data_IF_294733274939
#
_entry.id   IF_294733274939
#
_cell.length_a   1.000
_cell.length_b   1.000
_cell.length_c   1.000
_cell.angle_alpha   90.00
_cell.angle_beta   90.00
_cell.angle_gamma   90.00
#
_symmetry.space_group_name_H-M   'P 1'
#
loop_
_entity.id
_entity.type
_entity.pdbx_description
1 polymer ?
#
# COMPACT_ATOMS: atom_id res chain seq x y z
N UNK A 1 31.57 10.84 -11.23
CA UNK A 1 31.68 10.06 -11.28
C UNK A 1 30.78 9.69 -9.32
N UNK A 2 30.08 10.36 -8.93
CA UNK A 2 29.55 10.11 -7.67
C UNK A 2 28.35 9.55 -8.12
N UNK A 3 27.31 9.64 -9.73
CA UNK A 3 26.22 9.27 -9.87
C UNK A 3 26.38 7.56 -10.26
N UNK A 4 27.32 7.00 -10.74
CA UNK A 4 27.28 5.40 -11.19
C UNK A 4 27.49 4.74 -10.23
N UNK A 5 27.91 4.74 -8.80
CA UNK A 5 27.50 3.61 -7.83
C UNK A 5 25.88 3.75 -7.22
N UNK A 6 25.50 4.56 -7.44
CA UNK A 6 23.65 4.94 -7.29
C UNK A 6 23.30 3.90 -7.89
N UNK A 7 23.77 4.04 -9.29
CA UNK A 7 22.47 3.91 -10.97
C UNK A 7 22.96 2.06 -10.86
N UNK A 8 24.22 1.63 -10.46
CA UNK A 8 24.94 0.19 -10.14
C UNK A 8 24.28 -0.79 -9.43
N UNK A 9 23.66 0.03 -8.24
CA UNK A 9 22.95 0.11 -6.94
C UNK A 9 21.36 -0.60 -7.44
N UNK A 10 20.93 0.47 -8.27
CA UNK A 10 19.61 0.33 -8.44
C UNK A 10 19.13 -1.04 -9.58
N UNK A 11 20.42 -1.18 -10.57
CA UNK A 11 20.45 -3.20 -10.72
C UNK A 11 20.79 -3.78 -9.48
N UNK A 12 20.80 -4.02 -8.40
CA UNK A 12 21.04 -4.94 -7.30
C UNK A 12 22.29 -5.32 -7.23
N UNK A 13 23.09 -4.54 -7.63
CA UNK A 13 24.47 -5.22 -7.67
C UNK A 13 25.48 -4.78 -6.21
N UNK A 14 26.29 -5.88 -5.91
CA UNK A 14 27.16 -5.31 -4.69
C UNK A 14 28.19 -4.38 -4.85
N UNK A 15 28.65 -3.82 -3.60
CA UNK A 15 29.61 -3.06 -3.44
C UNK A 15 30.79 -3.67 -3.78
N UNK A 16 31.12 -4.93 -4.00
CA UNK A 16 32.26 -5.54 -4.60
C UNK A 16 31.90 -5.75 -5.98
N UNK A 17 31.09 -6.09 -6.53
CA UNK A 17 30.97 -5.97 -7.96
C UNK A 17 31.22 -4.51 -8.61
N UNK A 18 30.47 -3.63 -8.04
CA UNK A 18 30.60 -2.25 -8.03
C UNK A 18 31.95 -1.65 -8.44
N UNK A 19 32.60 -2.13 -6.82
CA UNK A 19 34.11 -1.91 -7.13
C UNK A 19 35.21 -2.37 -8.66
N UNK A 20 35.01 -3.72 -8.79
CA UNK A 20 35.20 -4.53 -9.57
C UNK A 20 35.00 -4.11 -10.98
N UNK A 21 34.16 -3.32 -11.15
CA UNK A 21 33.53 -2.54 -12.63
C UNK A 21 34.31 -1.58 -12.26
N UNK A 22 34.61 -0.62 -11.47
CA UNK A 22 35.79 0.65 -11.48
C UNK A 22 36.82 0.09 -12.22
N UNK A 23 37.13 -0.96 -11.82
CA UNK A 23 38.47 -1.84 -11.90
C UNK A 23 39.22 -2.14 -13.50
N UNK A 24 38.07 -2.69 -13.57
CA UNK A 24 37.50 -3.15 -14.97
C UNK A 24 37.90 -2.48 -16.00
N UNK A 25 36.62 -1.41 -16.42
CA UNK A 25 36.01 -0.24 -17.23
C UNK A 25 36.92 0.67 -17.14
N UNK A 26 36.55 1.21 -15.90
CA UNK A 26 37.19 2.47 -15.71
C UNK A 26 39.01 2.60 -15.40
N UNK A 27 39.68 1.25 -14.86
CA UNK A 27 40.96 1.11 -14.76
C UNK A 27 40.60 2.58 -13.47
N UNK A 28 40.28 2.13 -12.61
CA UNK A 28 40.17 2.87 -11.56
C UNK A 28 40.18 2.18 -10.07
N UNK A 29 41.27 2.03 -9.19
CA UNK A 29 40.68 1.46 -7.89
C UNK A 29 40.17 2.43 -6.99
N UNK A 30 38.21 1.36 -6.76
CA UNK A 30 38.16 2.45 -6.15
C UNK A 30 37.57 1.38 -4.36
N UNK A 31 37.92 2.05 -3.34
CA UNK A 31 37.57 0.99 -2.21
C UNK A 31 36.00 0.70 -1.97
N UNK A 32 35.57 -0.02 -1.66
CA UNK A 32 34.50 -0.82 -0.65
C UNK A 32 34.10 0.55 -0.29
N UNK A 33 34.87 1.01 0.98
CA UNK A 33 34.24 2.22 1.78
C UNK A 33 33.84 3.38 1.34
N UNK A 34 35.03 3.92 0.26
CA UNK A 34 34.42 4.93 -0.91
C UNK A 34 33.32 4.68 -1.71
N UNK A 35 32.79 3.65 -2.09
CA UNK A 35 31.78 3.39 -2.87
C UNK A 35 30.28 3.59 -2.01
N UNK A 36 30.52 2.74 -0.77
CA UNK A 36 29.74 2.75 0.44
C UNK A 36 29.55 4.42 0.44
N UNK A 37 30.40 4.83 0.73
CA UNK A 37 30.19 6.53 1.30
C UNK A 37 29.45 7.72 0.15
N UNK A 38 30.11 7.53 -1.38
CA UNK A 38 29.41 7.85 -2.36
C UNK A 38 27.60 7.66 -2.62
N UNK A 39 27.49 5.93 -2.12
CA UNK A 39 26.25 5.47 -1.58
C UNK A 39 24.73 6.75 -1.14
N UNK A 40 25.64 6.28 0.36
CA UNK A 40 25.50 6.83 1.67
C UNK A 40 25.00 8.58 1.79
N UNK A 41 24.89 8.93 1.02
CA UNK A 41 24.76 10.77 0.91
C UNK A 41 23.32 10.82 1.53
N UNK A 42 23.58 11.31 2.69
CA UNK A 42 22.86 11.94 3.62
C UNK A 42 20.84 12.21 3.87
N UNK A 43 20.44 10.70 3.84
CA UNK A 43 18.96 10.70 3.66
C UNK A 43 18.84 11.13 4.94
N UNK A 44 17.66 11.64 4.78
CA UNK A 44 16.62 12.48 5.81
C UNK A 44 15.67 10.80 5.28
N UNK A 45 15.34 10.96 6.76
CA UNK A 45 14.40 9.83 7.72
C UNK A 45 13.26 9.64 6.48
N UNK A 46 12.87 10.62 5.60
CA UNK A 46 11.82 10.54 4.55
C UNK A 46 11.89 11.07 3.27
N UNK A 47 11.99 9.52 2.41
CA UNK A 47 12.17 10.22 1.03
C UNK A 47 10.86 10.81 0.41
N UNK A 48 10.65 11.98 -0.21
CA UNK A 48 10.08 12.63 -0.23
C UNK A 48 10.16 13.11 -2.22
N UNK A 49 9.36 12.93 -3.00
CA UNK A 49 8.91 13.20 -4.88
C UNK A 49 8.47 14.25 -4.34
N UNK A 50 9.15 15.27 -4.69
CA UNK A 50 8.73 17.20 -4.95
C UNK A 50 8.60 17.47 -6.15
N UNK A 51 8.42 17.05 -7.15
CA UNK A 51 8.51 17.13 -8.25
C UNK A 51 7.20 17.56 -9.52
N UNK A 52 6.03 17.11 -8.72
CA UNK A 52 4.71 17.20 -9.46
C UNK A 52 3.68 17.82 -8.48
N UNK A 53 3.09 18.61 -9.58
CA UNK A 53 1.53 18.40 -8.91
C UNK A 53 0.74 17.09 -8.49
N UNK A 54 0.54 17.37 -7.24
CA UNK A 54 -0.11 15.53 -7.14
C UNK A 54 -1.61 15.98 -7.08
N UNK A 55 -2.26 14.72 -7.37
CA UNK A 55 -3.68 14.70 -7.70
C UNK A 55 -4.53 15.54 -6.36
N UNK A 56 -4.46 15.08 -5.29
CA UNK A 56 -4.87 15.05 -3.98
C UNK A 56 -5.31 13.48 -3.85
N UNK A 57 -5.30 12.49 -4.52
CA UNK A 57 -6.30 11.17 -4.37
C UNK A 57 -4.93 10.28 -3.80
N UNK A 58 -5.27 9.45 -2.87
CA UNK A 58 -3.99 9.03 -2.35
C UNK A 58 -4.07 7.84 -2.01
N UNK A 59 -3.26 6.67 -2.65
CA UNK A 59 -2.90 5.20 -1.17
C UNK A 59 -2.16 5.66 -0.36
N UNK A 60 -2.28 4.59 0.55
CA UNK A 60 -1.52 4.40 2.10
C UNK A 60 -1.74 3.28 1.89
N UNK A 61 -0.05 2.24 1.93
CA UNK A 61 -0.14 1.17 2.24
C UNK A 61 1.43 1.24 3.12
N UNK A 62 1.74 -0.46 4.24
CA UNK A 62 2.50 -0.46 4.58
C UNK A 62 3.33 -1.60 4.30
N UNK A 63 4.51 -2.01 3.88
CA UNK A 63 5.40 -2.97 3.77
C UNK A 63 6.34 -3.10 4.67
N UNK A 64 6.18 -4.73 5.06
CA UNK A 64 6.83 -5.48 6.16
C UNK A 64 8.45 -5.35 5.82
N UNK A 65 9.42 -5.09 6.44
CA UNK A 65 10.66 -4.94 6.62
C UNK A 65 11.70 -5.27 7.61
N UNK A 66 12.63 -6.20 8.11
CA UNK A 66 13.60 -6.71 8.42
C UNK A 66 14.46 -6.40 7.92
N UNK A 67 15.27 -4.78 9.55
CA UNK A 67 16.62 -4.06 9.53
C UNK A 67 17.11 -5.39 10.67
N UNK A 68 18.58 -5.34 10.67
CA UNK A 68 19.23 -6.27 11.64
C UNK A 68 18.61 -7.00 12.58
N UNK A 69 18.01 -7.60 11.87
CA UNK A 69 17.07 -8.66 12.61
C UNK A 69 15.91 -8.14 13.27
N UNK A 70 15.50 -7.18 13.45
CA UNK A 70 14.33 -6.15 13.87
C UNK A 70 13.43 -6.09 12.85
N UNK A 71 11.83 -5.88 13.29
CA UNK A 71 10.75 -5.71 12.51
C UNK A 71 10.89 -3.88 12.38
N UNK A 72 10.41 -3.96 10.98
CA UNK A 72 10.53 -2.36 10.31
C UNK A 72 9.18 -2.39 9.43
N UNK A 73 9.01 -1.44 9.03
CA UNK A 73 7.68 -0.91 8.60
C UNK A 73 8.02 -0.02 7.26
N UNK A 74 7.78 0.31 6.54
CA UNK A 74 8.00 1.28 5.08
C UNK A 74 6.70 1.46 4.66
N UNK A 75 6.69 2.99 5.41
CA UNK A 75 5.36 3.77 4.80
C UNK A 75 5.19 4.10 3.31
N UNK A 76 4.28 4.11 2.92
CA UNK A 76 3.95 4.86 1.54
C UNK A 76 3.20 5.39 1.25
N UNK A 77 2.86 6.77 1.12
CA UNK A 77 1.66 7.41 0.33
C UNK A 77 2.38 7.95 -1.40
N UNK A 78 1.13 7.41 -2.20
CA UNK A 78 1.26 7.18 -3.52
C UNK A 78 0.25 7.81 -3.99
N UNK A 79 0.30 8.71 -5.03
CA UNK A 79 -0.95 9.04 -5.58
C UNK A 79 -0.91 8.63 -6.77
N UNK A 80 -3.12 8.52 -6.67
CA UNK A 80 -3.29 7.25 -7.17
C UNK A 80 -3.70 7.43 -8.95
N UNK A 81 -3.47 8.52 -9.34
CA UNK A 81 -3.82 9.23 -10.66
C UNK A 81 -2.36 9.76 -11.13
N UNK A 82 -1.36 10.33 -10.41
CA UNK A 82 0.20 10.21 -11.33
C UNK A 82 0.73 8.69 -11.34
N UNK A 83 0.12 7.82 -10.12
CA UNK A 83 0.49 6.15 -10.62
C UNK A 83 1.93 6.78 -9.44
N UNK A 84 2.27 7.79 -9.06
CA UNK A 84 3.88 7.90 -8.26
C UNK A 84 4.00 7.70 -7.06
N UNK A 85 4.78 7.63 -6.32
CA UNK A 85 5.03 7.56 -4.74
C UNK A 85 5.24 9.26 -4.78
N UNK A 86 4.77 9.77 -3.47
CA UNK A 86 4.60 11.10 -3.13
C UNK A 86 5.89 11.18 -2.19
N UNK A 87 5.66 10.05 -0.78
CA UNK A 87 6.43 10.06 0.15
C UNK A 87 6.74 8.76 0.40
N UNK A 88 8.02 7.95 1.04
CA UNK A 88 8.30 6.91 1.77
C UNK A 88 9.44 7.31 3.21
N UNK A 89 8.58 6.49 4.21
CA UNK A 89 9.16 6.83 5.34
C UNK A 89 9.76 5.52 6.30
N UNK A 90 10.65 5.18 6.52
CA UNK A 90 11.22 3.87 7.46
C UNK A 90 10.53 4.18 8.92
N UNK A 91 9.87 3.20 10.08
CA UNK A 91 9.16 3.25 11.01
C UNK A 91 9.75 1.86 11.83
N UNK A 92 10.05 1.46 13.38
CA UNK A 92 10.10 0.71 13.77
C UNK A 92 8.45 0.21 14.47
N UNK A 93 7.64 1.13 14.44
CA UNK A 93 6.30 0.66 15.20
C UNK A 93 5.40 1.36 14.26
N UNK A 94 4.66 0.24 13.69
CA UNK A 94 3.16 1.07 13.27
C UNK A 94 1.97 1.46 14.26
N UNK A 95 2.02 2.76 14.64
CA UNK A 95 1.28 3.38 15.72
C UNK A 95 0.24 4.59 14.94
N UNK A 96 -0.82 4.69 15.50
CA UNK A 96 -1.45 5.67 14.90
C UNK A 96 -0.95 6.93 14.65
N UNK A 97 0.03 7.91 15.65
CA UNK A 97 0.75 8.85 15.72
C UNK A 97 1.65 9.11 14.65
N UNK A 98 2.17 8.25 14.21
CA UNK A 98 3.54 7.62 13.32
C UNK A 98 3.25 7.86 11.68
N UNK A 99 1.98 7.26 11.39
CA UNK A 99 0.81 7.31 10.36
C UNK A 99 0.30 8.65 10.05
N UNK A 100 -0.27 9.13 10.94
CA UNK A 100 -1.09 10.67 10.91
C UNK A 100 0.13 11.54 10.83
N UNK A 101 1.09 11.71 11.71
CA UNK A 101 1.91 12.58 10.91
C UNK A 101 3.24 12.05 9.59
N UNK A 102 3.04 10.95 9.43
CA UNK A 102 3.81 10.72 7.72
C UNK A 102 3.20 11.05 7.13
N UNK A 103 1.76 11.06 6.83
CA UNK A 103 0.23 11.14 6.24
C UNK A 103 0.65 13.05 5.78
N UNK A 104 0.39 13.62 7.11
CA UNK A 104 0.32 14.90 7.09
C UNK A 104 1.69 15.73 6.39
N UNK A 105 2.95 15.30 7.11
CA UNK A 105 3.83 15.79 6.66
C UNK A 105 4.50 15.51 5.12
N UNK A 106 3.84 14.51 4.77
CA UNK A 106 3.74 13.99 2.93
C UNK A 106 3.04 14.84 1.71
N UNK A 107 1.69 15.24 2.76
CA UNK A 107 0.63 16.12 2.12
C UNK A 107 0.87 17.49 2.45
N UNK A 108 1.90 18.08 2.85
CA UNK A 108 1.86 19.32 3.15
C UNK A 108 1.85 20.29 1.83
N UNK A 109 1.53 21.23 1.83
CA UNK A 109 0.82 22.20 0.87
C UNK A 109 0.93 21.59 -0.37
N UNK A 110 0.10 20.19 0.04
CA UNK A 110 -0.70 19.48 -1.56
C UNK A 110 -2.05 19.45 -1.45
N UNK A 111 -2.58 19.27 -2.29
CA UNK A 111 -3.99 18.81 -2.58
C UNK A 111 -4.54 17.44 -1.92
N UNK A 112 -5.35 17.06 -0.36
CA UNK A 112 -5.78 16.12 -0.12
C UNK A 112 -7.49 16.08 0.24
N UNK A 113 -7.77 15.26 -0.85
CA UNK A 113 -8.92 15.09 -0.88
C UNK A 113 -9.39 13.63 -0.94
N UNK A 114 -8.96 12.49 -1.27
CA UNK A 114 -8.68 11.39 -0.59
C UNK A 114 -7.94 10.14 -0.63
N UNK A 115 -8.18 9.72 0.83
CA UNK A 115 -7.07 8.66 1.10
C UNK A 115 -7.67 7.17 1.12
N UNK A 116 -7.11 6.25 0.32
CA UNK A 116 -7.61 4.70 0.09
C UNK A 116 -6.67 3.87 1.11
N UNK A 117 -6.86 3.34 1.62
CA UNK A 117 -5.55 2.06 2.36
C UNK A 117 -7.19 0.67 2.49
N UNK A 118 -5.66 0.40 3.29
CA UNK A 118 -6.32 -1.47 3.65
C UNK A 118 -7.81 -1.25 4.83
N UNK A 119 -8.03 -2.40 5.35
CA UNK A 119 -9.42 -2.53 6.27
C UNK A 119 -8.41 -2.51 7.76
N UNK A 120 -7.13 -2.51 8.13
CA UNK A 120 -6.89 -2.36 9.49
C UNK A 120 -7.33 -0.80 9.99
N UNK A 121 -7.59 -1.26 11.34
CA UNK A 121 -8.66 -0.40 11.96
C UNK A 121 -8.63 1.18 12.26
N UNK A 122 -7.11 1.16 12.62
CA UNK A 122 -6.50 2.34 13.11
C UNK A 122 -6.61 3.46 11.74
N UNK A 123 -6.43 2.88 10.55
CA UNK A 123 -6.69 4.18 9.19
C UNK A 123 -7.57 4.51 9.11
N UNK A 124 -8.76 4.05 9.75
CA UNK A 124 -10.01 4.80 9.92
C UNK A 124 -9.80 6.01 10.63
N UNK A 125 -9.41 5.39 11.63
CA UNK A 125 -9.33 6.80 12.68
C UNK A 125 -8.05 7.94 12.39
N UNK A 126 -7.25 7.43 11.98
CA UNK A 126 -6.38 8.38 11.55
C UNK A 126 -7.54 9.05 10.06
N UNK A 127 -7.46 8.86 9.64
CA UNK A 127 -8.44 9.65 8.11
C UNK A 127 -9.59 10.60 8.85
N UNK A 128 -10.24 10.08 9.71
CA UNK A 128 -10.98 10.96 10.67
C UNK A 128 -10.18 11.71 11.66
N UNK A 129 -9.14 11.62 12.24
CA UNK A 129 -8.53 12.66 12.86
C UNK A 129 -8.07 13.89 11.69
N UNK A 130 -7.46 13.33 10.54
CA UNK A 130 -7.04 14.35 9.74
C UNK A 130 -8.36 15.16 8.73
N UNK A 131 -9.46 14.55 9.22
CA UNK A 131 -10.68 15.59 8.43
C UNK A 131 -10.98 14.87 6.69
N UNK A 132 -10.17 13.90 6.52
CA UNK A 132 -10.45 13.37 4.59
C UNK A 132 -11.11 12.64 4.57
N UNK A 133 -11.91 12.22 2.86
CA UNK A 133 -12.70 11.67 3.06
C UNK A 133 -11.71 10.21 2.93
N UNK A 134 -12.33 8.93 3.34
CA UNK A 134 -11.57 7.98 3.39
C UNK A 134 -12.62 6.95 2.85
N UNK A 135 -11.73 6.15 1.60
CA UNK A 135 -11.93 4.77 1.07
C UNK A 135 -11.16 3.86 1.46
N UNK A 136 -12.23 2.45 1.97
CA UNK A 136 -11.59 1.10 2.36
C UNK A 136 -11.53 0.75 1.15
N UNK A 137 -10.30 -0.53 1.19
CA UNK A 137 -10.11 -1.09 0.32
C UNK A 137 -10.81 -2.10 -0.31
N UNK A 138 -11.58 -2.28 -1.52
CA UNK A 138 -12.68 -3.22 -1.80
C UNK A 138 -12.37 -4.84 -1.74
N UNK A 139 -10.38 -4.66 -2.34
CA UNK A 139 -9.96 -6.01 -2.67
C UNK A 139 -9.93 -6.73 -1.41
N UNK A 140 -9.47 -5.92 -0.19
CA UNK A 140 -9.35 -6.07 1.01
C UNK A 140 -10.35 -7.10 1.96
N UNK A 141 -11.05 -5.88 1.34
CA UNK A 141 -13.05 -6.91 1.90
C UNK A 141 -13.62 -7.79 1.64
N UNK A 142 -13.18 -8.56 -0.29
CA UNK A 142 -13.49 -9.60 -0.61
C UNK A 142 -12.81 -10.33 -0.44
N UNK A 143 -11.26 -9.80 -0.25
CA UNK A 143 -10.88 -11.13 0.67
C UNK A 143 -10.41 -11.28 1.54
N UNK A 144 -10.99 -10.86 3.04
CA UNK A 144 -11.38 -11.03 4.11
C UNK A 144 -12.92 -11.98 4.38
N UNK A 145 -13.67 -11.58 3.20
CA UNK A 145 -15.05 -12.54 3.35
C UNK A 145 -14.25 -13.89 2.97
N UNK A 146 -13.82 -13.96 1.77
CA UNK A 146 -13.51 -15.30 1.52
C UNK A 146 -12.58 -16.10 2.23
N UNK A 147 -11.44 -15.36 3.22
CA UNK A 147 -11.16 -15.96 4.54
C UNK A 147 -11.61 -16.54 5.20
N UNK A 148 -12.76 -15.78 6.00
CA UNK A 148 -13.43 -16.31 7.21
C UNK A 148 -14.58 -16.90 6.64
N UNK A 149 -15.27 -17.00 5.56
CA UNK A 149 -15.71 -18.22 4.94
C UNK A 149 -15.07 -19.78 5.05
N UNK A 150 -14.21 -19.51 4.14
CA UNK A 150 -13.52 -20.66 3.92
C UNK A 150 -12.61 -21.35 5.60
N UNK A 151 -12.23 -20.13 6.26
CA UNK A 151 -11.68 -20.74 7.78
C UNK A 151 -13.17 -21.52 8.68
N UNK A 152 -14.59 -20.66 8.12
CA UNK A 152 -15.90 -21.09 9.16
C UNK A 152 -16.12 -22.37 8.63
N UNK A 153 -15.98 -22.67 7.14
CA UNK A 153 -16.39 -23.66 6.76
C UNK A 153 -15.87 -25.34 7.28
N UNK A 154 -14.44 -25.20 7.24
CA UNK A 154 -13.37 -25.93 7.56
C UNK A 154 -13.22 -26.65 8.82
N UNK A 155 -13.57 -25.44 9.74
CA UNK A 155 -13.79 -25.40 11.19
C UNK A 155 -15.25 -26.09 11.51
N UNK A 156 -16.53 -26.08 11.27
CA UNK A 156 -17.41 -26.47 11.18
C UNK A 156 -17.97 -27.43 10.56
N UNK A 157 -16.96 -28.51 9.66
CA UNK A 157 -17.35 -29.36 8.95
C UNK A 157 -18.35 -29.23 8.11
N UNK A 158 -18.56 -27.98 7.56
CA UNK A 158 -20.22 -27.58 6.66
C UNK A 158 -19.65 -28.83 5.51
N UNK A 159 -21.11 -29.54 5.00
CA UNK A 159 -21.11 -30.19 3.26
C UNK A 159 -21.81 -28.87 2.45
N UNK A 160 -21.17 -29.91 1.36
CA UNK A 160 -21.61 -28.94 0.17
C UNK A 160 -22.69 -28.50 0.00
N UNK A 161 -23.77 -28.73 -0.24
CA UNK A 161 -24.83 -28.09 -0.21
C UNK A 161 -25.51 -26.76 0.74
N UNK A 162 -24.49 -26.80 1.92
CA UNK A 162 -24.30 -25.56 2.66
C UNK A 162 -23.78 -24.57 2.36
N UNK A 163 -22.31 -24.93 1.83
CA UNK A 163 -21.15 -24.71 1.58
C UNK A 163 -21.48 -23.49 0.71
N UNK A 164 -22.24 -24.35 -0.59
CA UNK A 164 -22.57 -23.60 -1.65
C UNK A 164 -23.64 -21.99 -1.51
N UNK A 165 -24.19 -22.41 -0.15
CA UNK A 165 -25.65 -21.67 -0.15
C UNK A 165 -25.14 -20.32 0.77
N UNK A 166 -23.79 -21.03 1.20
CA UNK A 166 -22.77 -19.58 2.47
C UNK A 166 -22.38 -18.92 1.04
N UNK A 167 -21.85 -19.52 -0.19
CA UNK A 167 -21.15 -18.73 -1.12
C UNK A 167 -21.71 -18.10 -1.66
N UNK A 168 -22.97 -18.29 -2.14
CA UNK A 168 -23.68 -17.73 -2.88
C UNK A 168 -24.83 -15.96 -2.19
N UNK A 169 -24.49 -16.37 -0.71
CA UNK A 169 -24.94 -15.34 0.09
C UNK A 169 -23.71 -13.86 0.00
N UNK A 170 -22.33 -14.97 0.14
CA UNK A 170 -21.57 -13.85 0.52
C UNK A 170 -21.32 -13.29 -1.59
N UNK A 171 -21.53 -13.81 -2.64
CA UNK A 171 -21.49 -13.27 -3.59
C UNK A 171 -22.40 -11.83 -3.35
N UNK A 172 -24.02 -12.37 -3.43
CA UNK A 172 -25.19 -11.32 -3.07
C UNK A 172 -24.14 -9.85 -2.18
N UNK A 173 -23.67 -10.34 -1.07
CA UNK A 173 -23.30 -9.11 -0.25
C UNK A 173 -21.98 -8.51 -1.39
N UNK A 174 -21.45 -9.31 -1.98
CA UNK A 174 -20.14 -8.76 -2.73
C UNK A 174 -20.59 -7.92 -3.88
N UNK A 175 -22.04 -7.94 -4.24
CA UNK A 175 -22.62 -7.02 -5.45
C UNK A 175 -23.18 -5.83 -5.00
N UNK A 176 -23.19 -5.96 -3.52
CA UNK A 176 -23.58 -4.39 -3.18
C UNK A 176 -22.60 -3.31 -3.46
N UNK A 177 -21.22 -4.09 -3.59
CA UNK A 177 -19.98 -3.04 -3.79
C UNK A 177 -19.89 -3.02 -4.92
N UNK A 178 -20.84 -3.45 -6.17
CA UNK A 178 -20.19 -3.33 -7.43
C UNK A 178 -21.39 -2.34 -8.35
N UNK A 179 -22.43 -1.77 -7.47
CA UNK A 179 -22.99 -0.64 -8.09
C UNK A 179 -22.55 0.22 -8.80
N UNK A 180 -23.24 0.64 -10.12
CA UNK A 180 -23.19 2.26 -10.28
C UNK A 180 -22.98 3.75 -10.16
N UNK A 181 -23.33 3.40 -8.31
CA UNK A 181 -23.79 4.75 -7.56
C UNK A 181 -23.86 4.32 -6.31
N UNK A 182 -23.53 5.30 -5.53
CA UNK A 182 -23.42 5.03 -3.83
C UNK A 182 -25.13 5.04 -3.32
N UNK A 183 -26.03 5.52 -4.10
CA UNK A 183 -27.78 5.49 -4.14
C UNK A 183 -27.74 3.86 -4.39
N UNK A 184 -27.21 3.45 -5.42
CA UNK A 184 -27.55 1.99 -6.27
C UNK A 184 -27.18 1.03 -5.13
N UNK A 185 -25.75 1.10 -4.13
CA UNK A 185 -25.32 0.22 -3.40
C UNK A 185 -25.99 -0.11 -2.39
N UNK A 186 -26.64 1.36 -1.41
CA UNK A 186 -26.91 1.62 0.06
C UNK A 186 -28.13 1.06 -0.34
N UNK A 187 -28.98 0.91 -2.00
CA UNK A 187 -30.20 0.09 -2.07
C UNK A 187 -30.07 -1.13 -2.03
N UNK A 188 -29.16 -1.54 -2.63
CA UNK A 188 -28.84 -2.72 -2.48
C UNK A 188 -28.68 -3.47 -1.69
N UNK A 189 -27.80 -2.87 -0.37
CA UNK A 189 -27.75 -3.42 0.61
C UNK A 189 -28.51 -3.40 1.45
N UNK A 190 -29.04 -2.30 1.48
CA UNK A 190 -30.83 -2.72 2.48
C UNK A 190 -31.52 -3.35 1.94
N UNK A 191 -31.62 -4.08 0.78
CA UNK A 191 -32.62 -5.24 0.28
C UNK A 191 -32.14 -6.53 0.92
N UNK A 192 -30.84 -6.50 0.29
CA UNK A 192 -29.49 -7.99 0.88
C UNK A 192 -30.05 -7.94 2.40
N UNK A 193 -30.41 -6.63 3.41
CA UNK A 193 -30.68 -6.68 4.73
C UNK A 193 -31.89 -7.04 5.38
N UNK A 194 -33.48 -6.86 4.28
CA UNK A 194 -33.95 -7.47 4.37
C UNK A 194 -34.29 -8.81 4.99
N UNK A 195 -33.46 -9.56 4.05
CA UNK A 195 -33.61 -10.94 4.75
C UNK A 195 -32.81 -11.45 5.52
N UNK A 196 -32.14 -10.59 6.56
CA UNK A 196 -31.40 -11.32 7.41
C UNK A 196 -31.77 -12.74 8.09
N UNK A 197 -32.67 -12.92 8.21
CA UNK A 197 -32.80 -14.09 9.08
C UNK A 197 -32.24 -15.34 8.05
N UNK A 198 -32.38 -15.08 6.56
CA UNK A 198 -31.50 -16.07 6.10
C UNK A 198 -30.07 -16.08 5.60
N UNK A 199 -29.78 -15.10 6.15
CA UNK A 199 -28.16 -14.21 6.05
C UNK A 199 -27.30 -15.50 6.86
N UNK A 200 -26.24 -16.14 6.25
CA UNK A 200 -25.35 -17.46 7.22
C UNK A 200 -24.90 -16.61 8.59
N UNK A 201 -24.90 -17.05 9.56
CA UNK A 201 -24.30 -16.47 10.67
C UNK A 201 -22.39 -15.64 11.03
N UNK A 202 -21.92 -16.78 9.86
CA UNK A 202 -20.42 -16.04 9.56
C UNK A 202 -20.88 -14.81 9.06
N UNK A 203 -21.44 -14.41 7.76
CA UNK A 203 -21.81 -13.19 6.92
C UNK A 203 -22.14 -12.12 7.78
N UNK A 204 -23.68 -12.46 8.97
CA UNK A 204 -24.31 -11.84 9.77
C UNK A 204 -22.97 -11.30 10.85
N UNK A 205 -22.17 -11.85 11.35
CA UNK A 205 -21.11 -11.19 12.05
C UNK A 205 -20.24 -10.67 11.73
N UNK A 206 -19.64 -10.96 10.38
CA UNK A 206 -18.90 -10.00 9.45
C UNK A 206 -19.57 -8.50 9.45
N UNK A 207 -20.61 -8.21 8.50
CA UNK A 207 -21.46 -7.36 8.06
C UNK A 207 -21.71 -6.38 9.46
N UNK A 208 -22.31 -7.06 10.97
CA UNK A 208 -22.08 -5.95 11.97
C UNK A 208 -20.96 -5.34 12.27
N UNK A 209 -19.67 -6.19 12.48
CA UNK A 209 -18.52 -5.73 12.56
C UNK A 209 -17.47 -4.89 11.94
N UNK A 210 -18.10 -4.74 10.79
CA UNK A 210 -17.24 -4.55 9.78
C UNK A 210 -17.83 -3.92 8.66
N UNK A 211 -18.71 -3.79 8.46
CA UNK A 211 -19.69 -3.13 7.22
C UNK A 211 -20.37 -2.05 7.74
N UNK A 212 -21.01 -2.47 8.25
CA UNK A 212 -22.68 -1.61 8.70
C UNK A 212 -22.34 0.05 8.81
N UNK A 213 -21.46 0.21 10.10
CA UNK A 213 -20.48 1.15 10.10
C UNK A 213 -19.91 2.05 9.83
N UNK A 214 -20.13 1.25 8.10
CA UNK A 214 -17.98 1.56 7.43
C UNK A 214 -18.89 1.76 5.96
N UNK A 215 -20.17 1.60 5.60
CA UNK A 215 -20.38 0.82 4.00
C UNK A 215 -20.33 2.20 3.35
N UNK A 216 -20.26 3.66 3.96
CA UNK A 216 -20.10 4.54 3.45
C UNK A 216 -18.63 4.54 2.80
N UNK A 217 -17.64 4.34 3.19
CA UNK A 217 -16.36 4.05 3.09
C UNK A 217 -15.81 3.07 2.10
N UNK A 218 -16.58 2.57 2.22
CA UNK A 218 -16.44 1.34 0.81
C UNK A 218 -17.01 1.70 -0.42
N UNK A 219 -17.94 2.52 -0.59
CA UNK A 219 -18.75 3.02 -1.63
C UNK A 219 -18.34 4.64 -2.65
N UNK A 220 -17.37 5.01 -2.29
CA UNK A 220 -17.26 6.22 -2.26
C UNK A 220 -16.56 6.60 -3.33
N UNK A 221 -15.99 5.53 -3.99
CA UNK A 221 -15.39 5.11 -5.72
C UNK A 221 -16.35 5.22 -6.68
N UNK A 222 -17.66 5.22 -6.38
CA UNK A 222 -18.60 4.91 -6.91
C UNK A 222 -18.95 6.14 -7.76
N UNK A 223 -19.39 7.28 -6.89
CA UNK A 223 -19.83 8.76 -7.42
C UNK A 223 -18.56 9.62 -8.03
N UNK A 224 -17.04 9.23 -7.77
CA UNK A 224 -15.80 9.40 -7.87
C UNK A 224 -14.71 8.85 -8.55
N UNK A 225 -15.17 8.32 -9.60
CA UNK A 225 -13.70 7.95 -10.41
C UNK A 225 -12.55 7.75 -10.12
N UNK A 226 -12.03 8.95 -10.11
CA UNK A 226 -10.62 9.23 -9.41
C UNK A 226 -10.11 8.38 -7.91
N UNK A 227 -11.42 8.37 -7.27
CA UNK A 227 -11.45 7.74 -6.13
C UNK A 227 -11.11 6.11 -6.28
N UNK A 228 -9.43 5.54 -6.07
CA UNK A 228 -9.15 4.17 -6.58
C UNK A 228 -10.11 3.64 -5.23
N UNK A 229 -10.53 1.74 -5.94
CA UNK A 229 -11.17 1.10 -4.93
C UNK A 229 -10.35 0.18 -4.71
N UNK A 230 -9.21 0.25 -4.82
CA UNK A 230 -8.31 -0.75 -4.37
C UNK A 230 -6.94 -0.76 -4.06
N UNK A 231 -6.03 -0.87 -3.18
CA UNK A 231 -4.70 -0.37 -3.26
C UNK A 231 -3.37 -0.90 -3.62
N UNK A 232 -4.03 -2.01 -5.01
CA UNK A 232 -3.41 -2.75 -5.72
C UNK A 232 -2.23 -1.53 -6.55
N UNK A 233 -1.88 -0.76 -6.24
CA UNK A 233 -1.02 0.58 -7.57
C UNK A 233 0.13 0.25 -6.74
N UNK A 234 -0.07 0.45 -5.35
CA UNK A 234 1.04 0.52 -4.08
C UNK A 234 1.57 -0.61 -3.93
N UNK A 235 0.63 -1.75 -3.80
CA UNK A 235 1.09 -3.48 -3.46
C UNK A 235 2.07 -3.70 -5.30
N UNK A 236 1.74 -3.54 -6.57
CA UNK A 236 2.40 -3.36 -7.46
C UNK A 236 4.31 -2.70 -7.78
N UNK A 237 3.35 -1.93 -6.82
CA UNK A 237 5.44 -0.54 -6.66
C UNK A 237 5.63 -1.12 -5.53
N UNK A 238 5.47 -1.99 -4.71
CA UNK A 238 6.53 -2.90 -3.52
C UNK A 238 6.75 -3.94 -4.06
N UNK A 239 6.13 -4.59 -5.22
CA UNK A 239 6.26 -5.67 -5.71
C UNK A 239 7.68 -5.49 -6.71
N UNK A 240 7.83 -4.43 -7.56
CA UNK A 240 8.92 -4.15 -8.12
C UNK A 240 9.85 -3.52 -7.74
N UNK A 241 9.75 -2.68 -6.36
CA UNK A 241 10.68 -1.73 -6.15
C UNK A 241 11.73 -2.32 -5.10
N UNK A 242 11.01 -3.70 -4.20
CA UNK A 242 11.68 -4.31 -3.33
C UNK A 242 11.14 -5.42 -2.88
N UNK A 243 11.02 -6.76 -3.78
CA UNK A 243 10.71 -7.89 -4.01
C UNK A 243 11.49 -8.73 -2.94
N UNK A 244 10.95 -9.87 -2.52
CA UNK A 244 11.78 -10.68 -1.59
C UNK A 244 13.00 -10.85 -1.24
N UNK A 245 13.53 -10.93 -2.91
CA UNK A 245 15.16 -11.50 -2.93
C UNK A 245 16.24 -10.31 -2.29
N UNK A 246 15.28 -8.81 -2.62
CA UNK A 246 16.09 -7.73 -2.60
C UNK A 246 16.18 -7.19 -0.68
N UNK A 247 14.42 -7.52 0.18
CA UNK A 247 14.82 -7.47 1.86
C UNK A 247 15.86 -8.23 2.29
N UNK A 248 16.40 -9.20 1.80
CA UNK A 248 17.40 -10.06 2.27
C UNK A 248 18.61 -9.33 2.26
N UNK A 249 18.94 -8.40 1.52
CA UNK A 249 20.22 -7.59 1.22
C UNK A 249 20.42 -6.23 1.95
N UNK A 250 19.57 -5.86 2.18
CA UNK A 250 19.13 -3.97 2.88
C UNK A 250 19.16 -4.89 4.10
N UNK A 251 20.09 -4.21 5.05
CA UNK A 251 19.90 -5.09 6.85
C UNK A 251 20.06 -3.65 7.29
N UNK A 252 20.45 -2.27 6.70
CA UNK A 252 20.60 -1.23 7.80
C UNK A 252 19.58 -0.24 7.26
N UNK A 253 19.15 0.65 8.07
CA UNK A 253 18.16 1.55 7.40
C UNK A 253 18.25 2.58 6.43
N UNK A 254 20.09 3.06 6.31
CA UNK A 254 20.67 3.59 5.58
C UNK A 254 20.87 3.21 4.04
N UNK A 255 20.96 1.89 4.13
CA UNK A 255 21.44 1.09 3.11
C UNK A 255 20.07 1.13 2.36
N UNK A 256 18.39 0.63 3.08
CA UNK A 256 17.63 0.75 2.44
C UNK A 256 17.11 1.51 1.70
N UNK A 257 17.12 2.98 2.97
CA UNK A 257 16.64 3.94 2.25
C UNK A 257 17.08 4.41 1.13
N UNK A 258 18.57 4.08 1.00
CA UNK A 258 19.52 5.10 -0.05
C UNK A 258 18.71 4.29 -1.73
N UNK A 259 18.72 3.15 -1.09
CA UNK A 259 18.19 2.05 -2.43
C UNK A 259 16.47 2.74 -2.85
N UNK A 260 15.60 3.08 -1.64
CA UNK A 260 14.22 3.17 -2.07
C UNK A 260 14.44 4.30 -2.49
N UNK A 261 14.86 5.39 -2.05
CA UNK A 261 15.27 6.82 -3.16
C UNK A 261 15.31 6.49 -4.74
N UNK A 262 16.41 5.85 -4.91
CA UNK A 262 16.84 5.24 -6.34
C UNK A 262 15.71 4.50 -7.40
N UNK A 263 14.69 3.77 -6.29
CA UNK A 263 13.87 2.71 -6.93
C UNK A 263 12.56 3.66 -6.92
N UNK A 264 12.26 4.97 -6.04
CA UNK A 264 11.28 5.68 -6.13
C UNK A 264 11.12 7.10 -7.29
N UNK A 265 12.61 7.35 -8.05
CA UNK A 265 13.06 8.05 -8.71
C UNK A 265 12.98 7.55 -10.05
N UNK A 266 13.26 5.93 -10.36
CA UNK A 266 13.21 5.14 -11.82
C UNK A 266 12.05 4.80 -11.68
N UNK A 267 10.87 4.63 -10.94
CA UNK A 267 9.54 4.15 -10.85
C UNK A 267 9.14 5.50 -11.86
N UNK A 268 8.96 6.68 -11.30
CA UNK A 268 8.46 8.10 -10.94
C UNK A 268 9.06 8.60 -12.97
N UNK A 269 10.65 8.39 -13.38
CA UNK A 269 10.91 8.28 -14.39
C UNK A 269 10.10 7.87 -15.70
N UNK A 270 9.79 6.34 -15.33
CA UNK A 270 8.89 5.25 -15.99
C UNK A 270 7.67 5.60 -16.30
N UNK A 271 6.60 6.65 -15.42
CA UNK A 271 5.65 6.26 -14.82
C UNK A 271 5.00 7.54 -15.68
N UNK A 272 5.83 8.55 -15.04
CA UNK A 272 5.75 9.77 -15.64
C UNK A 272 6.22 10.38 -17.04
N UNK A 273 5.92 10.15 -18.36
CA UNK A 273 6.97 10.72 -19.28
C UNK A 273 6.65 12.12 -19.16
N UNK A 274 8.16 12.59 -18.82
CA UNK A 274 8.67 14.21 -19.20
C UNK A 274 8.24 14.42 -20.49
N UNK A 275 6.97 15.30 -20.86
CA UNK A 275 7.01 15.84 -21.68
C UNK A 275 7.93 17.37 -21.76
#
# INVERSE_FOLDING_TARGET
>A
MDKIPGILKIRYQSIRKISKYFEIFLKIHVSHQTIKNWSNKNHKETINNEKFEYSGYYLYDEQFLRLNGVRHYRLTLFDAILNVPVSERIVRRRIPKNTKKFILDSTKNKPFICLTTDLFPMYRNVADEIGVNHQLCIFHLFQTINHKLKVYCRRNKINTKQREHIYENAQELKNCFRQNSTKEAIGQFKQYLQNYMAIPVVLKDFIRKHIINHFHRYVQHLDDENIEKTSNKVENYYRQTNPEKIKKIYKTKNGILTFLDYQMKNWTEKHIKIK
#
